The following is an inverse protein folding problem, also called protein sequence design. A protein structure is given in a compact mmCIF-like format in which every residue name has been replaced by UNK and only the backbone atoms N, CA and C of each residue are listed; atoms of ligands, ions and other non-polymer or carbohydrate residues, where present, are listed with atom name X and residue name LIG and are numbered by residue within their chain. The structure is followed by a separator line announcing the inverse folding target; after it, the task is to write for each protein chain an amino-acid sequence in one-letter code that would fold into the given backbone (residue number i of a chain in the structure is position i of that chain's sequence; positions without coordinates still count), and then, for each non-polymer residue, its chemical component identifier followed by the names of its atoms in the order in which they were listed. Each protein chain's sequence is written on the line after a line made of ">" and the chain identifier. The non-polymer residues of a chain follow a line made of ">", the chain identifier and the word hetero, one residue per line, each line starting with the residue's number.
data_IF_134249654819
#
_entry.id   IF_134249654819
#
_cell.length_a   1.000
_cell.length_b   1.000
_cell.length_c   1.000
_cell.angle_alpha   90.00
_cell.angle_beta   90.00
_cell.angle_gamma   90.00
#
_symmetry.space_group_name_H-M   'P 1'
#
loop_
_entity.id
_entity.type
_entity.pdbx_description
1 polymer ?
#
# COMPACT_ATOMS: atom_id res chain seq x y z
N UNK A 1 15.10 8.35 -2.10
CA UNK A 1 15.34 9.34 -0.38
C UNK A 1 13.74 8.52 0.09
N UNK A 2 14.34 7.93 1.09
CA UNK A 2 13.46 7.23 2.49
C UNK A 2 13.11 8.56 2.86
N UNK A 3 12.76 8.93 3.05
CA UNK A 3 11.80 9.83 4.29
C UNK A 3 10.71 9.10 4.80
N UNK A 4 11.12 9.24 6.41
CA UNK A 4 10.10 8.55 7.34
C UNK A 4 9.31 9.71 7.70
N UNK A 5 7.59 9.42 7.56
CA UNK A 5 6.83 10.63 7.58
C UNK A 5 6.33 9.91 9.11
N UNK A 6 5.08 10.48 10.07
CA UNK A 6 4.63 9.96 11.13
C UNK A 6 4.09 8.84 11.13
N UNK A 7 2.83 8.57 9.78
CA UNK A 7 2.40 7.56 10.05
C UNK A 7 2.23 7.16 8.46
N UNK A 8 3.47 7.15 7.97
CA UNK A 8 3.56 6.44 6.46
C UNK A 8 4.84 6.39 5.87
N UNK A 9 5.39 5.23 4.62
CA UNK A 9 6.05 5.34 4.63
C UNK A 9 6.10 5.85 2.78
N UNK A 10 6.99 6.48 2.12
CA UNK A 10 7.03 7.35 0.89
C UNK A 10 7.14 5.83 -0.04
N UNK A 11 6.21 5.76 -0.58
CA UNK A 11 5.70 5.04 -1.94
C UNK A 11 6.48 5.59 -3.29
N UNK A 12 7.52 5.18 -3.52
CA UNK A 12 7.99 5.73 -4.93
C UNK A 12 7.57 4.54 -5.54
N UNK A 13 6.81 4.68 -6.74
CA UNK A 13 6.23 4.04 -7.70
C UNK A 13 7.44 2.99 -8.34
N UNK A 14 8.80 3.37 -8.40
CA UNK A 14 9.43 2.49 -9.42
C UNK A 14 10.11 1.19 -8.04
N UNK A 15 9.19 0.97 -7.26
CA UNK A 15 9.35 0.01 -5.87
C UNK A 15 8.52 -0.70 -5.70
N UNK A 16 7.70 -0.40 -6.09
CA UNK A 16 6.11 -1.25 -5.74
C UNK A 16 6.20 -2.35 -6.61
N UNK A 17 5.88 -3.87 -6.31
CA UNK A 17 5.91 -5.00 -6.92
C UNK A 17 4.46 -5.35 -7.35
N UNK A 18 3.49 -5.32 -5.82
CA UNK A 18 2.12 -5.68 -6.13
C UNK A 18 1.10 -4.84 -4.83
N UNK A 19 0.51 -4.46 -5.51
CA UNK A 19 -0.69 -4.28 -4.97
C UNK A 19 -2.09 -5.28 -4.77
N UNK A 20 -2.48 -5.77 -3.94
CA UNK A 20 -3.70 -6.64 -3.67
C UNK A 20 -4.99 -6.01 -2.62
N UNK A 21 -5.78 -6.43 -3.09
CA UNK A 21 -7.21 -5.98 -1.96
C UNK A 21 -7.75 -7.62 -1.49
N UNK A 22 -7.72 -7.94 -0.69
CA UNK A 22 -8.62 -9.47 -0.06
C UNK A 22 -9.82 -8.71 0.87
N UNK A 23 -10.89 -9.43 1.04
CA UNK A 23 -11.61 -9.17 2.43
C UNK A 23 -11.06 -10.54 3.24
N UNK A 24 -10.93 -10.34 4.58
CA UNK A 24 -10.55 -11.37 5.74
C UNK A 24 -11.74 -11.76 6.10
N UNK A 25 -11.65 -13.45 5.63
CA UNK A 25 -12.95 -14.21 6.04
C UNK A 25 -13.11 -14.15 7.67
N UNK A 26 -12.08 -13.75 8.29
CA UNK A 26 -12.40 -13.70 9.95
C UNK A 26 -12.96 -12.69 10.35
N UNK A 27 -12.50 -11.73 10.46
CA UNK A 27 -13.10 -10.08 11.00
C UNK A 27 -13.81 -8.91 10.26
N UNK A 28 -14.52 -9.95 8.37
CA UNK A 28 -14.70 -9.25 7.26
C UNK A 28 -14.10 -7.39 6.96
N UNK A 29 -12.60 -7.63 7.58
CA UNK A 29 -11.90 -6.12 6.89
C UNK A 29 -11.43 -6.30 5.53
N UNK A 30 -11.67 -5.55 4.45
CA UNK A 30 -10.70 -5.01 3.61
C UNK A 30 -9.16 -5.36 4.06
N UNK A 31 -8.48 -5.53 3.41
CA UNK A 31 -6.88 -5.62 3.04
C UNK A 31 -6.37 -5.47 2.05
N UNK A 32 -5.79 -4.20 1.94
CA UNK A 32 -5.00 -3.49 1.38
C UNK A 32 -3.38 -3.99 1.35
N UNK A 33 -2.85 -4.51 0.80
CA UNK A 33 -1.49 -5.13 0.97
C UNK A 33 -0.52 -4.29 -0.34
N UNK A 34 0.11 -4.24 -0.08
CA UNK A 34 1.39 -3.30 -0.98
C UNK A 34 2.85 -3.99 -0.27
N UNK A 35 3.05 -4.65 -1.07
CA UNK A 35 4.46 -4.98 -1.74
C UNK A 35 5.28 -4.25 -1.98
N UNK A 36 6.22 -3.75 -2.01
CA UNK A 36 7.76 -2.85 -2.01
C UNK A 36 9.27 -3.53 -2.46
N UNK A 37 9.82 -3.56 -3.15
CA UNK A 37 11.74 -3.62 -3.35
C UNK A 37 12.16 -2.27 -2.47
N UNK A 38 12.73 -1.76 -1.12
CA UNK A 38 13.17 -0.69 -1.26
C UNK A 38 14.51 -0.89 -1.71
N UNK A 39 15.29 0.13 -2.82
CA UNK A 39 16.27 0.35 -3.55
C UNK A 39 17.80 0.12 -2.79
N UNK A 40 17.45 0.11 -1.28
CA UNK A 40 19.06 -0.45 -0.62
C UNK A 40 18.54 -1.70 0.11
N UNK A 41 17.90 -2.32 -0.02
CA UNK A 41 17.52 -3.60 0.41
C UNK A 41 17.59 -4.76 -0.18
N UNK A 42 18.24 -5.60 -0.44
CA UNK A 42 17.72 -7.06 -1.06
C UNK A 42 16.37 -8.02 -0.12
N UNK A 43 15.56 -6.91 0.43
CA UNK A 43 14.40 -7.63 1.12
C UNK A 43 13.25 -6.53 0.16
N UNK A 44 11.61 -7.87 0.30
CA UNK A 44 10.79 -7.35 -0.11
C UNK A 44 10.50 -7.33 1.34
N UNK A 45 9.60 -5.79 1.69
CA UNK A 45 8.39 -5.19 2.55
C UNK A 45 7.19 -5.47 2.12
N UNK A 46 6.40 -5.99 3.10
CA UNK A 46 4.75 -5.73 2.92
C UNK A 46 4.32 -5.08 4.22
N UNK A 47 3.28 -3.43 3.86
CA UNK A 47 2.70 -3.04 4.46
C UNK A 47 1.24 -3.17 4.03
N UNK A 48 0.02 -3.45 5.17
CA UNK A 48 -0.78 -3.84 4.84
C UNK A 48 -1.87 -2.62 5.69
N UNK A 49 -2.98 -2.37 4.69
CA UNK A 49 -3.70 -1.15 5.44
C UNK A 49 -5.19 -1.87 5.52
N UNK A 50 -6.22 -2.08 6.81
CA UNK A 50 -7.17 -2.66 6.98
C UNK A 50 -8.22 -1.45 7.47
N UNK A 51 -9.41 -1.86 6.25
CA UNK A 51 -10.68 -1.18 6.02
C UNK A 51 -11.87 -1.86 6.59
N UNK A 52 -12.90 -0.78 7.10
CA UNK A 52 -13.94 -1.62 7.55
C UNK A 52 -14.64 -1.80 6.25
N UNK A 53 -14.37 -1.55 6.03
CA UNK A 53 -16.08 -1.20 4.43
C UNK A 53 -15.33 -1.05 2.86
N UNK A 54 -15.87 -1.84 1.64
CA UNK A 54 -14.84 -1.69 0.93
C UNK A 54 -14.59 -0.43 -0.06
N UNK A 55 -15.71 0.51 0.22
CA UNK A 55 -15.47 1.70 -0.42
C UNK A 55 -14.58 2.47 -0.16
N UNK A 56 -13.92 2.36 1.85
CA UNK A 56 -12.81 3.25 1.80
C UNK A 56 -11.76 2.24 1.37
N UNK A 57 -11.73 1.28 1.48
CA UNK A 57 -10.18 0.14 0.57
C UNK A 57 -10.04 1.07 -0.94
N UNK A 58 -11.31 1.31 -1.60
CA UNK A 58 -11.65 2.09 -3.20
C UNK A 58 -10.81 3.49 -3.48
N UNK A 59 -11.37 4.03 -2.71
CA UNK A 59 -10.78 5.38 -2.18
C UNK A 59 -9.32 5.61 -2.13
N UNK A 60 -8.96 4.59 -0.93
CA UNK A 60 -7.37 4.62 -0.77
C UNK A 60 -6.32 4.02 -2.41
N UNK A 61 -6.95 2.91 -2.72
CA UNK A 61 -6.54 2.73 -4.40
C UNK A 61 -6.46 3.51 -5.23
N UNK A 62 -7.13 4.10 -5.15
CA UNK A 62 -7.47 5.69 -6.38
C UNK A 62 -6.64 6.91 -5.78
N UNK A 63 -6.66 7.51 -4.47
CA UNK A 63 -5.70 8.13 -3.95
C UNK A 63 -4.25 7.39 -4.34
N UNK A 64 -3.56 6.16 -3.94
CA UNK A 64 -2.24 5.36 -3.79
C UNK A 64 -1.99 5.56 -6.16
N UNK A 65 -3.32 5.08 -6.74
CA UNK A 65 -2.87 5.54 -8.03
C UNK A 65 -2.05 6.72 -8.32
N UNK A 66 -3.28 7.54 -8.00
CA UNK A 66 -3.16 9.29 -8.30
C UNK A 66 -1.62 9.73 -7.85
N UNK A 67 -1.08 9.40 -6.39
CA UNK A 67 -0.22 9.73 -6.17
C UNK A 67 0.49 9.18 -7.05
N UNK A 68 0.72 7.40 -7.29
CA UNK A 68 1.89 7.32 -8.15
C UNK A 68 2.06 7.54 -9.31
N UNK A 69 1.16 7.92 -10.31
CA UNK A 69 0.82 8.74 -11.39
C UNK A 69 1.65 9.98 -11.89
N UNK A 70 1.56 10.88 -10.91
CA UNK A 70 2.21 12.15 -10.98
C UNK A 70 3.58 12.34 -10.59
N UNK A 71 3.85 11.14 -10.61
CA UNK A 71 5.43 11.45 -10.75
C UNK A 71 5.99 10.88 -12.16
#
# INVERSE_FOLDING_TARGET
>A
MLVKVEDGFYLNSQHIIAVRISKNAQDGLFVVAVEYTPNSVQHTGLFEKHFNNGIEAEVYLQSLHQSISKT
#
